data_IF_061282146686
#
_entry.id   IF_061282146686
#
_cell.length_a   1.000
_cell.length_b   1.000
_cell.length_c   1.000
_cell.angle_alpha   90.00
_cell.angle_beta   90.00
_cell.angle_gamma   90.00
#
_symmetry.space_group_name_H-M   'P 1'
#
loop_
_entity.id
_entity.type
_entity.pdbx_description
1 polymer ?
#
# COMPACT_ATOMS: atom_id res chain seq x y z
N UNK A 1 0.28 29.67 -11.21
CA UNK A 1 0.36 31.27 -11.04
C UNK A 1 -0.66 31.42 -12.57
N UNK A 2 -1.72 32.17 -12.59
CA UNK A 2 -3.02 32.63 -13.11
C UNK A 2 -2.17 33.70 -14.29
N UNK A 3 -0.56 33.76 -14.44
CA UNK A 3 0.01 35.02 -15.27
C UNK A 3 0.15 34.65 -16.69
N UNK A 4 -0.18 33.50 -17.29
CA UNK A 4 0.39 33.12 -19.10
C UNK A 4 -0.67 33.93 -19.49
N UNK A 5 -2.18 33.60 -19.12
CA UNK A 5 -2.77 34.01 -20.53
C UNK A 5 -3.44 35.29 -20.04
N UNK A 6 -3.10 35.88 -19.19
CA UNK A 6 -3.57 37.68 -18.70
C UNK A 6 -2.31 38.15 -19.13
N UNK A 7 -0.90 37.60 -19.09
CA UNK A 7 -0.29 38.64 -19.11
C UNK A 7 0.09 38.50 -20.93
N UNK A 8 -0.50 37.41 -21.66
CA UNK A 8 -0.47 37.52 -22.93
C UNK A 8 -1.72 38.81 -23.85
N UNK A 9 -2.50 38.22 -23.08
CA UNK A 9 -3.82 39.72 -23.61
C UNK A 9 -3.32 41.07 -22.82
N UNK A 10 -2.80 41.05 -21.65
CA UNK A 10 -1.82 42.39 -21.29
C UNK A 10 -1.13 43.09 -22.55
N UNK A 11 -0.21 42.31 -22.64
CA UNK A 11 0.69 42.72 -23.83
C UNK A 11 0.47 42.89 -25.00
N UNK A 12 -0.89 42.04 -25.67
CA UNK A 12 -1.74 42.83 -26.65
C UNK A 12 -2.33 43.57 -26.83
N UNK A 13 -2.88 44.68 -25.65
CA UNK A 13 -3.66 45.57 -25.33
C UNK A 13 -2.55 46.71 -25.30
N UNK A 14 -1.31 46.46 -24.49
CA UNK A 14 -0.41 47.45 -24.49
C UNK A 14 0.51 47.70 -26.15
N UNK A 15 0.37 46.74 -26.63
CA UNK A 15 0.92 46.63 -28.43
C UNK A 15 -0.16 47.05 -29.06
N UNK A 16 -1.52 47.35 -28.37
CA UNK A 16 -2.44 47.96 -29.24
C UNK A 16 -2.42 49.62 -28.63
N UNK A 17 -2.18 50.21 -27.67
CA UNK A 17 -1.99 51.11 -27.22
C UNK A 17 -0.76 51.94 -27.48
N UNK A 18 0.22 51.25 -28.14
CA UNK A 18 1.46 51.61 -28.87
C UNK A 18 1.07 51.87 -29.99
N UNK A 19 0.44 51.49 -30.58
CA UNK A 19 -0.02 51.95 -31.93
C UNK A 19 -0.65 52.89 -32.44
N UNK A 20 -1.72 53.04 -31.05
CA UNK A 20 -2.41 54.42 -31.12
C UNK A 20 -1.98 55.38 -30.76
N UNK A 21 -0.68 55.53 -29.79
CA UNK A 21 0.29 56.35 -29.42
C UNK A 21 1.27 56.54 -30.34
N UNK A 22 1.41 55.68 -31.37
CA UNK A 22 2.36 56.35 -32.76
C UNK A 22 1.24 56.95 -33.47
N UNK A 23 -0.33 56.77 -33.85
CA UNK A 23 -1.01 57.53 -34.84
C UNK A 23 -0.92 59.02 -34.20
N UNK A 24 -1.38 58.97 -32.71
CA UNK A 24 -1.61 60.27 -32.30
C UNK A 24 -0.57 61.02 -32.23
N UNK A 25 0.93 60.77 -32.34
CA UNK A 25 2.38 61.49 -32.51
C UNK A 25 2.73 61.88 -33.92
N UNK A 26 1.83 61.29 -34.87
CA UNK A 26 1.89 61.92 -36.44
C UNK A 26 0.97 62.93 -36.40
N UNK A 27 0.46 63.49 -35.41
CA UNK A 27 -0.82 64.79 -35.82
C UNK A 27 -1.84 64.02 -36.49
N UNK A 28 -1.90 62.54 -36.89
CA UNK A 28 -3.19 62.29 -37.67
C UNK A 28 -4.53 62.09 -36.46
N UNK A 29 -5.71 62.27 -37.11
CA UNK A 29 -7.01 62.15 -36.55
C UNK A 29 -7.21 60.25 -36.01
N UNK A 30 -8.00 60.65 -34.98
CA UNK A 30 -8.55 58.93 -34.50
C UNK A 30 -9.60 58.65 -35.55
N UNK A 31 -9.97 59.25 -36.46
CA UNK A 31 -10.76 58.63 -37.27
C UNK A 31 -10.48 57.42 -38.17
N UNK A 32 -9.77 58.08 -38.76
CA UNK A 32 -9.30 56.74 -40.07
C UNK A 32 -8.86 55.47 -39.22
N UNK A 33 -8.16 55.31 -38.23
CA UNK A 33 -8.20 54.36 -37.49
C UNK A 33 -9.34 53.34 -36.98
N UNK A 34 -10.56 54.04 -36.73
CA UNK A 34 -12.02 53.35 -36.39
C UNK A 34 -12.49 53.03 -37.78
N UNK A 35 -12.64 53.84 -38.96
CA UNK A 35 -12.93 53.60 -40.20
C UNK A 35 -13.07 53.04 -41.42
N UNK A 36 -11.42 53.15 -41.44
CA UNK A 36 -10.29 52.16 -42.38
C UNK A 36 -10.16 50.82 -42.08
N UNK A 37 -10.68 49.47 -42.73
CA UNK A 37 -10.71 48.14 -42.49
C UNK A 37 -9.41 47.75 -42.50
N UNK A 38 -8.15 48.32 -43.08
CA UNK A 38 -7.04 47.66 -43.51
C UNK A 38 -6.21 48.37 -41.71
N UNK A 39 -6.68 49.10 -40.93
CA UNK A 39 -5.68 49.37 -40.08
C UNK A 39 -6.37 48.19 -38.50
N UNK A 40 -7.57 47.80 -38.84
CA UNK A 40 -8.02 46.79 -38.00
C UNK A 40 -7.29 45.29 -37.91
N UNK A 41 -6.94 45.28 -39.03
CA UNK A 41 -6.36 43.74 -39.39
C UNK A 41 -4.84 43.69 -38.36
N UNK A 42 -4.08 44.69 -38.21
CA UNK A 42 -3.30 44.46 -37.20
C UNK A 42 -3.53 44.67 -35.70
N UNK A 43 -4.34 45.06 -35.17
CA UNK A 43 -5.29 44.77 -34.19
C UNK A 43 -5.83 43.47 -33.71
N UNK A 44 -6.43 43.13 -34.42
CA UNK A 44 -6.89 41.93 -34.72
C UNK A 44 -5.61 40.77 -34.52
N UNK A 45 -4.31 40.60 -35.52
CA UNK A 45 -3.51 39.84 -35.30
C UNK A 45 -2.75 40.22 -34.04
N UNK A 46 -2.53 41.47 -33.49
CA UNK A 46 -1.96 41.60 -31.89
C UNK A 46 -3.00 40.65 -30.96
N UNK A 47 -3.91 40.87 -31.23
CA UNK A 47 -4.71 40.14 -30.15
C UNK A 47 -4.79 38.68 -30.07
N UNK A 48 -4.83 38.03 -31.54
CA UNK A 48 -4.48 37.26 -31.67
C UNK A 48 -3.42 36.13 -31.32
N UNK A 49 -2.35 37.05 -31.97
CA UNK A 49 -0.89 36.31 -31.40
C UNK A 49 -0.41 36.49 -29.61
N UNK A 50 -1.30 37.63 -29.02
CA UNK A 50 -1.07 37.75 -27.75
C UNK A 50 -1.78 36.50 -27.05
N UNK A 51 -3.14 36.37 -27.52
CA UNK A 51 -3.93 35.27 -26.55
C UNK A 51 -3.16 33.69 -27.13
N UNK A 52 -2.47 33.34 -28.37
CA UNK A 52 -2.60 32.08 -28.91
C UNK A 52 -0.47 31.97 -27.64
N UNK A 53 0.20 32.80 -27.74
CA UNK A 53 1.27 33.36 -26.95
C UNK A 53 1.49 33.04 -25.56
N UNK A 54 0.05 33.74 -24.37
CA UNK A 54 -0.46 33.58 -23.58
C UNK A 54 -0.97 31.98 -23.28
N UNK A 55 -1.83 31.40 -24.19
CA UNK A 55 -2.42 29.90 -23.98
C UNK A 55 -0.84 28.88 -24.47
N UNK A 56 -0.24 29.02 -25.29
CA UNK A 56 1.06 28.41 -25.58
C UNK A 56 1.56 27.97 -24.09
N UNK A 57 2.16 29.56 -24.09
CA UNK A 57 3.41 29.87 -22.53
C UNK A 57 1.90 29.00 -21.21
N UNK A 58 1.16 29.01 -20.85
CA UNK A 58 0.49 28.54 -20.15
C UNK A 58 0.08 26.92 -19.80
N UNK A 59 0.27 26.42 -20.85
CA UNK A 59 0.40 24.84 -21.68
C UNK A 59 1.89 24.23 -20.95
N UNK A 60 2.69 25.42 -21.16
CA UNK A 60 3.89 24.68 -21.27
C UNK A 60 4.51 24.70 -20.23
N UNK A 61 4.10 25.76 -19.32
CA UNK A 61 4.48 25.97 -17.70
C UNK A 61 3.80 24.47 -17.28
N UNK A 62 2.38 24.17 -17.27
CA UNK A 62 1.82 22.94 -17.00
C UNK A 62 2.34 21.70 -17.54
N UNK A 63 3.00 21.42 -18.56
CA UNK A 63 3.79 20.21 -18.59
C UNK A 63 4.96 20.85 -17.99
N UNK A 64 5.43 21.92 -17.69
CA UNK A 64 6.92 21.49 -16.76
C UNK A 64 6.80 21.39 -14.95
N UNK A 65 5.61 21.89 -14.98
CA UNK A 65 5.12 21.42 -13.01
C UNK A 65 4.94 20.08 -12.99
N UNK A 66 4.10 19.52 -14.60
CA UNK A 66 3.93 18.02 -14.39
C UNK A 66 5.30 17.21 -14.17
N UNK A 67 6.12 17.83 -15.27
CA UNK A 67 7.65 16.94 -15.05
C UNK A 67 7.98 17.02 -14.20
N UNK A 68 7.99 18.21 -13.31
CA UNK A 68 8.69 18.52 -12.08
C UNK A 68 8.34 17.91 -10.89
N UNK A 69 7.06 17.64 -10.82
CA UNK A 69 6.30 16.97 -9.82
C UNK A 69 6.44 15.37 -9.93
N UNK A 70 6.76 14.40 -10.75
CA UNK A 70 6.93 13.48 -11.40
C UNK A 70 7.97 13.28 -10.59
N UNK A 71 9.03 14.07 -11.59
CA UNK A 71 10.75 13.69 -10.94
C UNK A 71 10.62 14.31 -9.61
N UNK A 72 9.93 15.02 -8.70
CA UNK A 72 9.77 14.64 -7.43
C UNK A 72 9.55 13.54 -6.16
N UNK A 73 8.51 13.30 -7.09
CA UNK A 73 8.10 11.90 -6.33
C UNK A 73 9.24 10.56 -6.85
N UNK A 74 9.65 10.83 -8.24
CA UNK A 74 10.65 9.55 -8.41
C UNK A 74 11.94 10.03 -7.62
N UNK A 75 11.90 11.03 -6.92
CA UNK A 75 13.62 11.06 -6.34
C UNK A 75 13.16 10.54 -4.91
N UNK A 76 11.81 11.20 -4.74
CA UNK A 76 11.22 10.34 -2.68
C UNK A 76 11.54 9.01 -3.22
N UNK A 77 11.07 8.38 -4.40
CA UNK A 77 10.94 7.05 -4.59
C UNK A 77 12.81 6.03 -4.57
N UNK A 78 13.29 7.27 -5.12
CA UNK A 78 14.62 6.63 -5.16
C UNK A 78 15.45 6.52 -3.63
N UNK A 79 15.37 7.89 -2.84
CA UNK A 79 15.62 8.11 -1.64
C UNK A 79 15.25 6.97 -1.01
N UNK A 80 14.08 6.47 -0.78
CA UNK A 80 13.45 5.53 0.23
C UNK A 80 14.12 3.94 -0.54
N UNK A 81 14.36 4.10 -1.41
CA UNK A 81 14.56 2.65 -1.77
C UNK A 81 16.27 2.52 -1.65
N UNK A 82 17.26 3.84 -1.63
CA UNK A 82 18.44 3.88 -0.88
C UNK A 82 18.45 3.58 0.47
N UNK A 83 17.22 4.55 1.35
CA UNK A 83 17.21 4.37 3.02
C UNK A 83 17.02 2.95 2.88
N UNK A 84 16.04 1.86 2.33
CA UNK A 84 16.01 0.55 2.31
C UNK A 84 17.53 -0.30 1.82
N UNK A 85 18.50 0.05 0.89
CA UNK A 85 19.36 -0.67 0.55
C UNK A 85 20.85 -0.25 1.62
N UNK A 86 20.59 1.20 1.88
CA UNK A 86 21.74 1.05 3.30
C UNK A 86 21.16 0.05 4.59
N UNK A 87 20.08 0.25 4.85
CA UNK A 87 19.61 -0.49 5.77
C UNK A 87 19.77 -1.76 5.75
N UNK A 88 20.14 -2.84 4.47
CA UNK A 88 20.13 -4.09 3.90
C UNK A 88 21.14 -4.40 4.37
N UNK A 89 22.11 -3.41 4.60
CA UNK A 89 23.88 -3.50 4.30
C UNK A 89 24.64 -3.14 5.97
N UNK A 90 23.84 -2.40 6.76
CA UNK A 90 23.88 -2.37 8.12
C UNK A 90 23.53 -3.47 8.98
N UNK A 91 22.36 -3.78 8.56
CA UNK A 91 21.86 -4.83 9.17
C UNK A 91 22.53 -6.02 9.13
N UNK A 92 23.30 -6.31 8.03
CA UNK A 92 23.73 -7.63 7.57
C UNK A 92 25.20 -7.16 8.70
N UNK A 93 25.93 -6.13 9.01
CA UNK A 93 26.99 -6.29 9.93
C UNK A 93 26.15 -6.20 11.07
N UNK A 94 25.05 -5.45 11.55
CA UNK A 94 24.63 -5.95 12.72
C UNK A 94 24.01 -7.29 12.93
N UNK A 95 23.64 -8.49 12.23
CA UNK A 95 23.50 -9.31 12.36
C UNK A 95 24.21 -10.19 12.65
N UNK A 96 25.63 -9.98 11.98
CA UNK A 96 26.80 -10.37 12.50
C UNK A 96 27.17 -10.20 13.89
N UNK A 97 27.04 -9.41 14.53
CA UNK A 97 27.26 -8.81 15.77
C UNK A 97 26.13 -9.44 16.99
N UNK A 98 24.63 -8.92 16.24
CA UNK A 98 24.00 -9.87 17.19
C UNK A 98 23.41 -11.47 17.74
N UNK A 99 24.53 -12.22 16.75
CA UNK A 99 24.09 -13.63 16.52
C UNK A 99 25.43 -13.86 17.46
N UNK A 100 26.18 -12.87 18.55
CA UNK A 100 27.11 -13.54 19.29
C UNK A 100 25.98 -12.81 20.40
N UNK A 101 25.52 -11.78 20.72
CA UNK A 101 24.94 -11.20 21.60
C UNK A 101 23.82 -11.33 22.38
N UNK A 102 22.79 -12.40 21.34
CA UNK A 102 21.57 -12.94 22.24
C UNK A 102 21.24 -14.07 22.85
N UNK A 103 21.64 -14.12 24.05
CA UNK A 103 21.26 -15.19 25.32
C UNK A 103 19.39 -15.20 25.24
N UNK A 104 19.17 -13.38 25.29
CA UNK A 104 17.79 -12.70 25.71
C UNK A 104 16.89 -13.61 24.45
N UNK A 105 17.42 -13.48 23.20
CA UNK A 105 16.29 -13.64 22.37
C UNK A 105 15.67 -14.77 22.40
N UNK A 106 16.71 -15.71 22.38
CA UNK A 106 15.77 -17.38 22.53
C UNK A 106 14.92 -17.46 23.61
N UNK A 107 14.87 -16.84 24.91
CA UNK A 107 14.03 -17.18 26.03
C UNK A 107 13.02 -16.23 25.60
N UNK A 108 12.97 -15.21 24.91
CA UNK A 108 11.63 -14.57 24.31
C UNK A 108 10.80 -15.86 23.43
N UNK A 109 11.48 -16.63 22.75
CA UNK A 109 11.14 -17.16 21.12
C UNK A 109 10.47 -18.51 21.55
N UNK A 110 10.74 -19.20 23.00
CA UNK A 110 10.46 -20.17 23.82
C UNK A 110 9.22 -19.85 24.57
N UNK A 111 9.27 -18.50 25.33
CA UNK A 111 7.94 -18.31 25.85
C UNK A 111 6.66 -18.08 25.19
N UNK A 112 7.19 -17.39 23.48
CA UNK A 112 6.03 -17.34 22.24
C UNK A 112 5.56 -19.10 22.01
N UNK A 113 6.46 -19.30 22.00
CA UNK A 113 6.35 -21.09 21.68
C UNK A 113 5.29 -21.72 22.57
N UNK A 114 4.97 -21.27 23.63
CA UNK A 114 4.64 -21.51 24.92
C UNK A 114 3.40 -21.60 24.82
N UNK A 115 2.89 -20.20 24.70
CA UNK A 115 1.76 -19.41 24.29
C UNK A 115 0.98 -19.32 23.63
N UNK A 116 1.45 -20.13 22.32
CA UNK A 116 1.15 -20.52 20.76
C UNK A 116 0.70 -22.28 21.24
N UNK A 117 1.40 -22.78 22.04
CA UNK A 117 0.28 -24.38 21.96
C UNK A 117 -1.05 -24.09 22.60
N UNK A 118 -1.55 -23.37 22.12
CA UNK A 118 -3.12 -23.76 22.01
C UNK A 118 -3.70 -24.85 21.28
N UNK A 119 -4.75 -25.62 21.27
CA UNK A 119 -5.03 -26.16 20.62
C UNK A 119 -6.49 -26.34 19.82
N UNK A 120 -6.96 -25.16 20.00
CA UNK A 120 -8.36 -24.92 19.73
C UNK A 120 -8.18 -23.32 18.86
N UNK A 121 -8.57 -23.89 17.03
CA UNK A 121 -7.76 -22.92 16.34
C UNK A 121 -8.13 -21.14 16.59
N UNK A 122 -9.52 -21.34 17.03
CA UNK A 122 -10.25 -19.88 17.34
C UNK A 122 -9.41 -19.27 18.73
N UNK A 123 -9.13 -19.68 19.67
CA UNK A 123 -8.07 -19.22 20.47
C UNK A 123 -6.90 -18.61 19.88
N UNK A 124 -6.40 -19.70 19.26
CA UNK A 124 -4.80 -19.27 18.82
C UNK A 124 -4.84 -18.45 17.79
N UNK A 125 -6.08 -18.52 16.90
CA UNK A 125 -5.89 -16.45 16.21
C UNK A 125 -5.71 -15.35 17.47
N UNK A 126 -6.39 -15.29 18.47
CA UNK A 126 -6.43 -14.48 19.05
C UNK A 126 -5.03 -14.05 19.86
N UNK A 127 -4.79 -15.27 20.36
CA UNK A 127 -3.42 -15.39 21.02
C UNK A 127 -2.00 -14.83 20.26
N UNK A 128 -2.31 -15.48 18.68
CA UNK A 128 -1.04 -15.52 17.84
C UNK A 128 -0.98 -13.56 17.25
N UNK A 129 -2.71 -13.06 17.14
CA UNK A 129 -2.79 -11.68 17.13
C UNK A 129 -1.68 -10.96 18.58
N UNK A 130 -2.02 -11.29 19.55
CA UNK A 130 -1.66 -10.28 20.55
C UNK A 130 0.36 -10.29 20.48
N UNK A 131 0.49 -11.68 20.44
CA UNK A 131 1.79 -12.15 20.60
C UNK A 131 2.48 -11.19 19.95
N UNK A 132 1.93 -11.42 18.21
CA UNK A 132 2.84 -10.34 17.35
C UNK A 132 2.51 -9.13 17.54
N UNK A 133 1.42 -8.39 17.75
CA UNK A 133 1.38 -7.39 18.47
C UNK A 133 2.54 -6.58 19.62
N UNK A 134 2.85 -7.76 20.45
CA UNK A 134 3.75 -7.29 21.05
C UNK A 134 5.43 -7.43 20.89
N UNK A 135 5.13 -8.39 19.84
CA UNK A 135 6.72 -8.63 19.57
C UNK A 135 7.03 -7.74 18.51
N UNK A 136 6.19 -7.23 17.42
CA UNK A 136 6.19 -6.48 16.39
C UNK A 136 5.77 -4.79 16.47
N UNK A 137 5.49 -4.58 17.87
CA UNK A 137 5.31 -3.21 18.03
C UNK A 137 4.28 -2.49 16.93
N UNK A 138 3.19 -3.58 16.82
CA UNK A 138 2.39 -3.27 15.64
C UNK A 138 0.78 -3.49 15.81
N UNK A 139 0.09 -2.51 15.84
CA UNK A 139 -1.28 -2.13 15.95
C UNK A 139 -2.46 -3.12 14.98
N UNK A 140 -1.67 -3.02 13.84
CA UNK A 140 -2.50 -2.91 12.11
C UNK A 140 -2.13 -4.61 11.79
N UNK A 141 -2.40 -5.56 12.66
CA UNK A 141 -2.35 -7.12 12.61
C UNK A 141 -3.72 -7.58 11.94
N UNK A 142 -3.77 -8.67 11.05
CA UNK A 142 -5.04 -9.40 10.41
C UNK A 142 -4.49 -10.80 10.34
N UNK A 143 -5.65 -11.63 10.52
CA UNK A 143 -5.51 -12.85 10.18
C UNK A 143 -6.94 -12.87 9.24
N UNK A 144 -6.82 -13.50 8.01
CA UNK A 144 -7.75 -13.88 7.51
C UNK A 144 -7.87 -15.75 7.30
N UNK A 145 -8.70 -16.19 7.34
CA UNK A 145 -9.05 -17.69 6.74
C UNK A 145 -9.48 -17.75 5.25
N UNK A 146 -8.57 -18.34 4.37
CA UNK A 146 -9.42 -18.85 2.94
C UNK A 146 -10.55 -19.92 3.40
N UNK A 147 -11.46 -19.68 2.36
CA UNK A 147 -12.38 -20.60 2.10
C UNK A 147 -12.00 -21.85 1.69
N UNK A 148 -12.88 -22.98 1.52
CA UNK A 148 -12.69 -24.29 0.90
C UNK A 148 -12.92 -23.82 -0.94
N UNK A 149 -13.12 -23.02 -1.34
CA UNK A 149 -13.60 -22.74 -2.65
C UNK A 149 -12.35 -22.06 -2.84
N UNK A 150 -11.55 -21.07 -2.24
CA UNK A 150 -9.88 -20.36 -2.77
C UNK A 150 -10.91 -18.93 -2.96
N UNK A 151 -11.81 -19.04 -3.01
CA UNK A 151 -12.36 -17.76 -3.73
C UNK A 151 -12.00 -15.92 -2.43
N UNK A 152 -12.32 -16.59 -1.31
CA UNK A 152 -12.56 -15.59 -0.54
C UNK A 152 -11.88 -15.93 0.49
N UNK A 153 -10.84 -14.61 1.38
CA UNK A 153 -10.61 -14.61 2.61
C UNK A 153 -11.31 -13.82 3.46
N UNK A 154 -11.97 -14.72 4.76
CA UNK A 154 -12.62 -14.24 6.25
C UNK A 154 -11.61 -13.46 7.05
N UNK A 155 -11.90 -12.63 7.51
CA UNK A 155 -11.21 -12.01 8.79
C UNK A 155 -11.83 -12.88 10.35
N UNK A 156 -10.50 -13.86 10.73
CA UNK A 156 -11.10 -14.29 12.02
C UNK A 156 -10.48 -13.83 13.14
N UNK A 157 -9.30 -13.36 13.31
CA UNK A 157 -8.87 -11.92 14.08
C UNK A 157 -8.30 -11.02 13.79
N UNK A 158 -8.23 -9.60 14.81
CA UNK A 158 -7.36 -8.52 13.89
C UNK A 158 -7.27 -7.60 15.40
N UNK A 159 -6.13 -6.95 15.47
CA UNK A 159 -5.36 -5.88 16.45
C UNK A 159 -6.80 -5.01 16.27
N UNK A 160 -6.08 -4.11 17.35
CA UNK A 160 -7.37 -2.82 17.80
C UNK A 160 -7.30 -1.90 16.38
N UNK A 161 -6.42 -1.67 15.93
CA UNK A 161 -6.39 -0.64 14.78
C UNK A 161 -6.33 -1.35 13.40
N UNK A 162 -7.01 -2.04 13.43
CA UNK A 162 -7.43 -2.66 11.88
C UNK A 162 -8.58 -2.46 11.79
N UNK A 163 -8.72 -1.92 10.24
CA UNK A 163 -10.36 -1.47 9.90
C UNK A 163 -11.01 -2.89 9.73
N UNK A 164 -11.58 -3.55 10.69
CA UNK A 164 -12.40 -4.35 10.44
C UNK A 164 -14.14 -4.38 9.39
N UNK A 165 -14.49 -2.87 9.25
CA UNK A 165 -15.42 -2.66 8.67
C UNK A 165 -15.13 -2.87 7.30
N UNK A 166 -13.45 -2.58 6.63
CA UNK A 166 -13.71 -2.17 5.30
C UNK A 166 -13.07 -4.13 4.55
N UNK A 167 -12.62 -4.61 5.63
CA UNK A 167 -11.81 -5.81 5.13
C UNK A 167 -12.52 -7.40 5.68
N UNK A 168 -13.88 -7.08 6.24
CA UNK A 168 -14.10 -8.57 7.01
C UNK A 168 -14.02 -9.58 6.15
N UNK A 169 -14.46 -9.46 4.87
CA UNK A 169 -14.19 -10.39 3.74
C UNK A 169 -13.47 -10.00 2.79
N UNK A 170 -12.62 -10.59 1.86
CA UNK A 170 -11.65 -9.81 0.71
C UNK A 170 -12.09 -11.17 -0.05
N UNK A 171 -12.26 -10.69 -1.39
CA UNK A 171 -12.12 -11.64 -2.33
C UNK A 171 -10.75 -11.73 -2.62
N UNK A 172 -10.05 -12.98 -3.00
CA UNK A 172 -8.51 -13.66 -3.04
C UNK A 172 -8.41 -13.27 -4.58
N UNK A 173 -9.18 -13.12 -5.22
CA UNK A 173 -9.04 -12.53 -7.14
C UNK A 173 -8.52 -10.90 -6.87
N UNK A 174 -9.08 -10.07 -6.06
CA UNK A 174 -8.50 -8.45 -6.06
C UNK A 174 -7.18 -8.64 -5.75
N UNK A 175 -6.77 -9.31 -5.24
CA UNK A 175 -5.35 -9.71 -4.32
C UNK A 175 -4.12 -10.59 -5.30
N UNK A 176 -4.75 -10.68 -6.28
CA UNK A 176 -3.56 -11.74 -7.15
C UNK A 176 -2.22 -11.50 -7.24
N UNK A 177 -1.61 -10.37 -6.70
CA UNK A 177 -0.43 -9.70 -6.58
C UNK A 177 0.13 -10.56 -5.57
N UNK A 178 -0.52 -10.34 -4.63
CA UNK A 178 -0.05 -10.81 -3.18
C UNK A 178 0.23 -12.59 -3.37
N UNK A 179 -1.50 -12.74 -3.62
CA UNK A 179 -1.14 -14.48 -3.76
C UNK A 179 -0.06 -14.96 -4.78
N UNK A 180 0.42 -15.05 -5.64
CA UNK A 180 1.42 -15.30 -6.48
C UNK A 180 2.40 -14.74 -6.17
N UNK A 181 2.71 -13.65 -5.14
CA UNK A 181 3.76 -13.58 -4.45
C UNK A 181 3.94 -14.52 -2.74
N UNK A 182 3.04 -15.24 -2.56
CA UNK A 182 2.71 -15.94 -1.17
C UNK A 182 3.00 -17.09 -1.94
N UNK A 183 2.82 -17.95 -3.20
CA UNK A 183 3.03 -18.72 -4.23
C UNK A 183 4.88 -19.32 -4.47
N UNK A 184 5.36 -18.05 -4.40
CA UNK A 184 6.65 -18.01 -4.77
C UNK A 184 7.98 -17.80 -3.23
N UNK A 185 7.34 -16.74 -2.84
CA UNK A 185 8.57 -15.97 -2.06
C UNK A 185 8.25 -16.08 -0.63
N UNK A 186 6.84 -16.75 -0.13
CA UNK A 186 6.51 -16.92 0.95
C UNK A 186 5.96 -15.20 1.61
N UNK A 187 6.96 -14.60 1.30
CA UNK A 187 6.04 -12.90 2.11
C UNK A 187 6.05 -11.88 0.74
N UNK A 188 5.00 -11.68 0.82
CA UNK A 188 4.55 -10.36 0.07
C UNK A 188 5.17 -8.64 1.03
N UNK A 189 5.78 -7.90 -0.08
CA UNK A 189 6.26 -6.52 0.67
C UNK A 189 5.42 -5.77 -0.22
N UNK A 190 5.07 -4.38 0.26
CA UNK A 190 4.16 -3.49 -0.29
C UNK A 190 5.68 -2.74 -0.61
N UNK A 191 6.39 -2.70 -1.69
CA UNK A 191 7.21 -1.70 -2.01
C UNK A 191 6.87 -0.55 -3.15
N UNK A 192 5.72 -0.83 -3.58
CA UNK A 192 4.86 0.42 -4.17
C UNK A 192 3.85 1.27 -3.28
N UNK A 193 3.41 1.22 -2.39
CA UNK A 193 2.81 1.73 -1.40
C UNK A 193 1.98 1.55 -1.99
N UNK A 194 1.05 0.64 -2.21
CA UNK A 194 -0.18 0.81 -3.08
C UNK A 194 -1.46 0.99 -1.94
N UNK A 195 -2.05 1.96 -2.35
CA UNK A 195 -3.37 1.86 -1.24
C UNK A 195 -4.04 0.63 -1.44
N UNK A 196 -4.53 0.20 -0.42
CA UNK A 196 -5.52 -1.14 -0.07
C UNK A 196 -4.98 -2.00 0.45
N UNK A 197 -3.53 -2.16 -0.10
CA UNK A 197 -2.69 -3.44 0.21
C UNK A 197 -2.22 -3.15 1.61
N UNK A 198 -1.76 -4.63 1.84
CA UNK A 198 -1.03 -4.55 3.50
C UNK A 198 0.17 -4.46 3.24
N UNK A 199 1.08 -3.84 4.11
CA UNK A 199 2.20 -3.78 4.10
C UNK A 199 3.08 -4.55 4.31
N UNK A 200 2.32 -5.91 4.53
CA UNK A 200 3.53 -7.57 4.60
C UNK A 200 2.25 -8.62 4.77
N UNK A 201 2.44 -9.21 3.95
CA UNK A 201 1.79 -10.49 4.08
C UNK A 201 2.75 -11.93 4.35
N UNK A 202 2.03 -12.90 4.65
CA UNK A 202 2.66 -14.59 4.88
C UNK A 202 1.71 -15.10 4.73
N UNK A 203 1.55 -15.71 4.09
CA UNK A 203 0.44 -17.42 4.07
C UNK A 203 1.07 -18.74 4.41
N UNK A 204 0.06 -19.44 5.21
CA UNK A 204 0.04 -20.29 6.06
C UNK A 204 -0.35 -21.21 5.18
N UNK A 205 0.26 -22.31 5.01
CA UNK A 205 -0.50 -23.64 3.75
C UNK A 205 -0.62 -24.61 4.80
N UNK A 206 -1.84 -25.61 4.86
CA UNK A 206 -2.38 -26.53 5.46
C UNK A 206 -2.39 -27.68 3.75
N UNK A 207 -1.82 -28.55 4.23
CA UNK A 207 -1.51 -29.95 2.69
C UNK A 207 -0.99 -29.37 1.63
N UNK A 208 -0.72 -27.97 1.45
CA UNK A 208 0.07 -27.36 -0.20
C UNK A 208 -0.89 -26.19 -0.46
N UNK A 209 -2.62 -25.98 0.34
CA UNK A 209 -3.08 -25.35 -0.64
C UNK A 209 -2.74 -23.74 0.66
N UNK A 210 -3.46 -22.88 0.11
CA UNK A 210 -3.49 -21.70 0.87
C UNK A 210 -4.64 -21.28 2.37
N UNK A 211 -4.31 -21.64 3.21
CA UNK A 211 -5.52 -22.03 4.12
C UNK A 211 -5.50 -20.43 5.33
N UNK A 212 -4.62 -19.84 5.72
CA UNK A 212 -4.50 -18.59 5.94
C UNK A 212 -3.47 -17.56 5.74
N UNK A 213 -4.35 -16.45 5.71
CA UNK A 213 -3.11 -14.81 5.77
C UNK A 213 -2.87 -14.56 6.46
N UNK A 214 -1.74 -14.08 6.89
CA UNK A 214 -1.44 -12.96 7.97
C UNK A 214 -0.97 -11.78 7.20
N UNK A 215 -1.75 -10.88 7.90
CA UNK A 215 -1.41 -9.36 7.12
C UNK A 215 -1.02 -8.53 8.26
N UNK A 216 -0.15 -7.37 7.42
CA UNK A 216 0.20 -5.99 8.75
C UNK A 216 -0.39 -5.27 7.79
N UNK A 217 -1.09 -4.20 8.17
CA UNK A 217 -1.75 -3.17 7.02
C UNK A 217 -0.91 -2.64 7.07
N UNK A 218 -0.71 -1.59 8.15
CA UNK A 218 0.13 -0.11 8.63
C UNK A 218 1.73 -0.71 8.85
N UNK A 219 3.01 -0.31 8.22
CA UNK A 219 4.21 0.06 9.24
C UNK A 219 4.62 1.09 9.64
N UNK A 220 5.09 1.86 10.15
CA UNK A 220 6.03 2.82 10.66
C UNK A 220 7.14 2.77 10.14
N UNK A 221 7.09 3.83 9.66
CA UNK A 221 8.83 4.23 8.95
C UNK A 221 9.73 3.41 8.98
N UNK A 222 9.97 2.91 10.94
CA UNK A 222 11.40 2.43 11.26
C UNK A 222 10.94 0.61 10.85
N UNK A 223 9.86 0.27 10.76
CA UNK A 223 9.55 -1.48 10.47
C UNK A 223 9.68 -1.10 8.82
N UNK A 224 10.15 -0.44 8.12
CA UNK A 224 10.13 -0.62 6.58
C UNK A 224 11.07 -1.11 6.19
N UNK A 225 11.92 -2.22 7.18
CA UNK A 225 13.36 -2.32 6.42
C UNK A 225 13.49 -3.74 7.02
N UNK A 226 14.44 -4.26 5.78
CA UNK A 226 15.11 -6.32 6.10
C UNK A 226 14.88 -6.61 7.37
N UNK A 227 15.52 -6.33 8.11
CA UNK A 227 15.11 -6.30 9.20
C UNK A 227 14.01 -7.01 10.12
N UNK A 228 13.39 -5.81 10.03
CA UNK A 228 11.34 -5.86 10.20
C UNK A 228 10.94 -7.05 9.16
N UNK A 229 11.27 -7.33 8.55
CA UNK A 229 10.43 -7.81 7.06
C UNK A 229 10.65 -9.40 7.89
N UNK A 230 12.29 -9.72 8.09
CA UNK A 230 12.89 -10.88 8.63
C UNK A 230 11.86 -11.34 9.75
N UNK A 231 12.05 -10.64 10.72
CA UNK A 231 10.79 -10.80 11.84
C UNK A 231 9.86 -11.04 11.64
N UNK A 232 8.80 -10.13 11.14
CA UNK A 232 7.90 -10.92 10.88
C UNK A 232 7.57 -11.75 10.24
N UNK A 233 8.47 -12.41 9.35
CA UNK A 233 8.09 -13.49 8.53
C UNK A 233 8.60 -14.61 9.65
N UNK A 234 9.28 -14.67 10.33
CA UNK A 234 10.07 -15.48 11.57
C UNK A 234 8.71 -15.71 12.03
N UNK A 235 8.26 -14.33 13.35
CA UNK A 235 6.93 -14.89 14.01
C UNK A 235 5.51 -15.66 13.61
N UNK A 236 5.78 -15.18 12.16
CA UNK A 236 4.80 -15.42 11.04
C UNK A 236 4.97 -17.41 10.82
N UNK A 237 6.01 -17.97 10.46
CA UNK A 237 6.43 -18.89 10.55
C UNK A 237 6.20 -19.88 12.05
N UNK A 238 6.31 -19.42 13.34
CA UNK A 238 6.17 -19.51 14.72
C UNK A 238 4.71 -19.97 14.40
N UNK A 239 3.66 -19.01 14.23
CA UNK A 239 2.49 -18.74 14.34
C UNK A 239 1.49 -20.19 13.30
N UNK A 240 2.70 -20.25 12.00
CA UNK A 240 2.07 -21.29 11.00
C UNK A 240 2.12 -22.49 11.66
N UNK A 241 3.34 -23.43 12.99
CA UNK A 241 3.77 -24.32 13.22
C UNK A 241 2.71 -24.45 14.02
N UNK A 242 2.36 -23.61 14.91
CA UNK A 242 1.21 -23.66 15.73
C UNK A 242 -0.29 -23.87 15.18
N UNK A 243 -0.65 -23.17 14.32
CA UNK A 243 -1.69 -23.57 13.41
C UNK A 243 -1.86 -25.14 12.72
N UNK A 244 -0.93 -24.75 12.17
CA UNK A 244 -0.62 -26.81 11.39
C UNK A 244 -1.49 -27.71 12.99
N UNK A 245 -0.43 -27.52 13.49
CA UNK A 245 -0.99 -28.42 14.63
C UNK A 245 -2.02 -28.24 15.36
N UNK A 246 -2.89 -27.07 15.34
CA UNK A 246 -4.47 -27.03 15.89
C UNK A 246 -5.28 -27.37 14.54
N UNK A 247 -5.13 -27.51 13.63
CA UNK A 247 -5.63 -28.16 12.08
C UNK A 247 -5.92 -29.67 12.69
N UNK A 248 -4.90 -30.13 12.26
CA UNK A 248 -4.01 -31.33 12.43
C UNK A 248 -5.13 -32.22 13.42
N UNK A 249 -5.21 -31.44 14.66
CA UNK A 249 -6.33 -31.64 16.09
C UNK A 249 -7.62 -31.89 15.91
N UNK A 250 -8.04 -30.06 14.94
CA UNK A 250 -9.54 -30.40 14.67
C UNK A 250 -9.80 -31.31 13.57
N UNK A 251 -9.30 -31.56 13.04
CA UNK A 251 -9.14 -33.03 11.55
C UNK A 251 -9.48 -34.04 12.76
N UNK A 252 -8.75 -34.76 13.34
CA UNK A 252 -8.20 -35.98 14.06
C UNK A 252 -9.75 -35.51 15.38
N UNK A 253 -9.77 -34.67 15.93
CA UNK A 253 -11.15 -34.37 16.48
C UNK A 253 -12.40 -34.57 15.79
N UNK A 254 -12.53 -33.91 14.50
CA UNK A 254 -13.42 -34.01 13.82
C UNK A 254 -13.99 -35.82 13.32
N UNK A 255 -13.08 -36.53 13.00
CA UNK A 255 -12.86 -37.48 12.43
C UNK A 255 -13.57 -38.76 13.95
N UNK A 256 -12.68 -38.72 15.12
CA UNK A 256 -13.26 -39.00 16.09
C UNK A 256 -14.47 -39.06 15.99
N UNK A 257 -15.63 -37.97 15.84
CA UNK A 257 -16.82 -37.88 16.06
C UNK A 257 -17.56 -38.26 14.80
N UNK A 258 -16.64 -39.37 14.02
CA UNK A 258 -17.67 -39.55 12.66
C UNK A 258 -17.76 -40.98 13.11
N UNK A 259 -18.88 -41.59 13.15
CA UNK A 259 -18.77 -43.12 12.42
C UNK A 259 -18.01 -43.73 11.73
N UNK A 260 -17.18 -44.53 11.93
CA UNK A 260 -15.75 -45.35 11.14
C UNK A 260 -16.71 -46.01 9.34
N UNK A 261 -16.39 -45.04 8.63
CA UNK A 261 -17.18 -45.51 6.62
C UNK A 261 -17.87 -44.77 6.53
N UNK A 262 -18.40 -43.96 7.26
CA UNK A 262 -19.78 -42.83 7.51
C UNK A 262 -19.61 -41.58 7.27
N UNK A 263 -20.47 -40.90 6.93
CA UNK A 263 -20.08 -39.28 7.19
C UNK A 263 -21.16 -38.70 8.32
N UNK A 264 -21.69 -39.82 9.39
CA UNK A 264 -22.71 -39.60 10.19
C UNK A 264 -21.95 -39.37 11.47
N UNK A 265 -22.45 -38.09 12.12
CA UNK A 265 -22.10 -37.86 13.29
C UNK A 265 -22.46 -39.27 14.52
N UNK A 266 -21.59 -39.50 15.67
CA UNK A 266 -21.82 -40.74 16.76
C UNK A 266 -22.97 -40.15 17.37
N UNK A 267 -23.56 -40.84 17.65
CA UNK A 267 -25.14 -40.07 18.93
C UNK A 267 -24.27 -39.42 20.20
N UNK A 268 -23.11 -39.56 20.62
CA UNK A 268 -22.67 -39.03 21.60
C UNK A 268 -22.51 -37.14 21.73
N UNK A 269 -21.43 -37.46 19.78
CA UNK A 269 -21.81 -35.60 19.64
C UNK A 269 -22.59 -34.86 19.61
N UNK A 270 -23.88 -35.40 20.23
CA UNK A 270 -25.30 -34.90 20.23
C UNK A 270 -25.78 -34.46 21.49
N UNK A 271 -24.83 -35.14 22.92
CA UNK A 271 -25.35 -34.65 24.13
C UNK A 271 -24.32 -33.61 24.85
N UNK A 272 -24.98 -32.49 24.93
CA UNK A 272 -24.08 -31.45 25.73
C UNK A 272 -22.94 -31.76 26.72
N UNK A 273 -21.92 -31.39 26.54
CA UNK A 273 -20.74 -31.96 27.85
C UNK A 273 -21.30 -31.22 29.15
N UNK A 274 -22.33 -32.03 30.09
CA UNK A 274 -22.54 -31.59 31.72
C UNK A 274 -21.34 -31.02 31.84
#
# INVERSE_FOLDING_TARGET
TIYGLHAGVFAAVLACAGVAMSYASQGASFAPLFYDTSNWLAFVIYFVAGSVCGYVQSRNQESVRFVRDENGLLRNRLDFLRGLYQDVLDDRRQLRDQIIGRRDSFGKLYAVTRELDEVQPQKLYHTAIRIMQESLDSDSLAIFRVDNSGQFARLVAASPRFDVGSFRSVRVSDYGEIITALEHNGIWVNRTLKDKFPMYAVGVRDRGELAVIITMGEAKPDQMNLYFQNLFSIMCGLVESAMIRAFEYEDVARRSMLVPGTNLLKPEAFLPKV
#
